data_IF_287673057372
#
_entry.id   IF_287673057372
#
_cell.length_a   1.000
_cell.length_b   1.000
_cell.length_c   1.000
_cell.angle_alpha   90.00
_cell.angle_beta   90.00
_cell.angle_gamma   90.00
#
_symmetry.space_group_name_H-M   'P 1'
#
loop_
_entity.id
_entity.type
_entity.pdbx_description
1 polymer ?
#
# COMPACT_ATOMS: atom_id res chain seq x y z
N UNK A 1 -11.08 16.69 -5.60
CA UNK A 1 -10.89 15.68 -6.16
C UNK A 1 -10.58 14.82 -7.53
N UNK A 2 -10.21 15.77 -8.68
CA UNK A 2 -9.26 15.67 -9.44
C UNK A 2 -7.76 14.85 -10.01
N UNK A 3 -7.32 15.24 -9.01
CA UNK A 3 -5.61 14.72 -8.86
C UNK A 3 -5.90 13.09 -8.14
N UNK A 4 -6.40 12.60 -7.14
CA UNK A 4 -6.57 11.44 -6.48
C UNK A 4 -7.29 10.21 -8.13
N UNK A 5 -7.91 10.53 -8.50
CA UNK A 5 -8.35 9.91 -10.27
C UNK A 5 -7.60 9.75 -10.91
N UNK A 6 -6.76 10.67 -11.08
CA UNK A 6 -5.71 11.07 -12.30
C UNK A 6 -4.04 9.84 -12.19
N UNK A 7 -4.06 9.78 -10.51
CA UNK A 7 -3.02 8.88 -9.92
C UNK A 7 -3.12 7.44 -9.82
N UNK A 8 -4.87 7.17 -9.52
CA UNK A 8 -4.88 5.70 -9.60
C UNK A 8 -4.81 5.10 -10.90
N UNK A 9 -5.48 6.01 -12.06
CA UNK A 9 -5.26 5.61 -12.80
C UNK A 9 -3.89 5.47 -13.63
N UNK A 10 -3.22 6.11 -13.47
CA UNK A 10 -1.54 6.37 -14.10
C UNK A 10 -0.85 4.86 -13.09
N UNK A 11 -0.96 4.64 -12.23
CA UNK A 11 -0.54 3.70 -11.01
C UNK A 11 -1.16 2.36 -12.04
N UNK A 12 -2.53 1.70 -11.76
CA UNK A 12 -2.72 0.81 -12.83
C UNK A 12 -2.07 0.75 -14.14
N UNK A 13 -2.45 1.74 -15.09
CA UNK A 13 -1.41 2.07 -16.31
C UNK A 13 0.30 1.49 -16.22
N UNK A 14 0.81 1.67 -15.35
CA UNK A 14 2.24 1.21 -14.28
C UNK A 14 2.55 0.00 -14.51
N UNK A 15 1.68 -0.24 -13.33
CA UNK A 15 2.02 -2.06 -13.00
C UNK A 15 1.71 -2.70 -13.86
N UNK A 16 0.92 -2.29 -15.15
CA UNK A 16 0.43 -3.34 -16.48
C UNK A 16 1.66 -3.27 -17.46
N UNK A 17 1.89 -1.75 -17.23
CA UNK A 17 2.93 -2.14 -18.43
C UNK A 17 4.57 -2.45 -17.58
N UNK A 18 5.07 -2.74 -16.56
CA UNK A 18 6.18 -3.19 -16.05
C UNK A 18 6.35 -4.92 -16.69
N UNK A 19 4.97 -5.57 -16.16
CA UNK A 19 4.97 -6.92 -16.44
C UNK A 19 4.65 -7.20 -17.95
N UNK A 20 4.69 -6.77 -18.89
CA UNK A 20 4.45 -7.21 -20.12
C UNK A 20 4.27 -6.02 -21.02
N UNK A 21 5.17 -5.63 -21.80
CA UNK A 21 6.07 -4.81 -22.94
C UNK A 21 4.37 -4.11 -24.02
N UNK A 22 3.33 -5.09 -23.70
CA UNK A 22 2.06 -4.64 -24.86
C UNK A 22 0.92 -3.90 -24.15
N UNK A 23 0.04 -3.53 -25.19
CA UNK A 23 -0.94 -3.06 -24.91
C UNK A 23 -2.14 -3.79 -23.88
N UNK A 24 -1.85 -3.58 -22.63
CA UNK A 24 -3.11 -4.62 -21.50
C UNK A 24 -4.57 -3.98 -22.09
N UNK A 25 -5.17 -5.01 -22.23
CA UNK A 25 -7.12 -5.17 -22.64
C UNK A 25 -7.81 -4.46 -21.26
N UNK A 26 -8.83 -3.70 -21.23
CA UNK A 26 -9.81 -3.46 -19.80
C UNK A 26 -9.63 -4.68 -19.31
N UNK A 27 -9.98 -6.02 -20.02
CA UNK A 27 -10.32 -7.02 -18.67
C UNK A 27 -9.43 -7.17 -18.30
N UNK A 28 -7.93 -7.24 -18.47
CA UNK A 28 -6.41 -7.92 -17.58
C UNK A 28 -6.76 -6.40 -17.01
N UNK A 29 -6.93 -5.48 -17.00
CA UNK A 29 -7.15 -4.36 -15.43
C UNK A 29 -7.72 -5.08 -14.71
N UNK A 30 -9.11 -4.73 -14.89
CA UNK A 30 -10.50 -5.63 -13.80
C UNK A 30 -10.00 -6.69 -13.24
N UNK A 31 -8.94 -7.69 -13.69
CA UNK A 31 -8.36 -9.14 -13.39
C UNK A 31 -7.00 -8.53 -12.42
N UNK A 32 -6.25 -8.03 -12.66
CA UNK A 32 -5.59 -7.45 -11.48
C UNK A 32 -5.67 -6.71 -10.26
N UNK A 33 -7.05 -5.99 -10.61
CA UNK A 33 -7.87 -4.82 -9.78
C UNK A 33 -8.41 -5.85 -8.83
N UNK A 34 -9.20 -6.80 -9.64
CA UNK A 34 -9.89 -8.26 -8.32
C UNK A 34 -8.71 -9.12 -7.99
N UNK A 35 -7.59 -9.34 -8.31
CA UNK A 35 -6.60 -10.07 -7.85
C UNK A 35 -6.04 -9.32 -6.57
N UNK A 36 -5.52 -7.99 -6.70
CA UNK A 36 -4.85 -7.37 -5.81
C UNK A 36 -5.94 -7.15 -4.87
N UNK A 37 -7.16 -6.74 -5.09
CA UNK A 37 -8.57 -6.72 -3.68
C UNK A 37 -8.78 -7.67 -2.96
N UNK A 38 -8.70 -9.29 -3.82
CA UNK A 38 -9.57 -10.34 -2.63
C UNK A 38 -8.22 -11.17 -2.24
N UNK A 39 -6.72 -10.52 -2.50
CA UNK A 39 -5.79 -11.48 -2.15
C UNK A 39 -5.83 -11.25 -0.44
N UNK A 40 -5.61 -12.32 0.42
CA UNK A 40 -5.63 -12.44 1.96
C UNK A 40 -4.13 -11.77 2.67
N UNK A 41 -3.44 -11.08 1.70
CA UNK A 41 -2.38 -10.32 1.88
C UNK A 41 -2.56 -8.43 2.00
N UNK A 42 -2.02 -7.82 3.20
CA UNK A 42 -1.85 -6.68 3.03
C UNK A 42 -1.70 -5.92 1.53
N UNK A 43 -1.97 -5.02 1.20
CA UNK A 43 -1.47 -4.16 0.03
C UNK A 43 -1.62 -2.81 -0.37
N UNK A 44 -0.87 -1.64 -0.38
CA UNK A 44 -1.20 -0.72 -0.14
C UNK A 44 0.14 -0.02 -1.20
N UNK A 45 -0.10 0.91 -1.29
CA UNK A 45 0.34 2.06 -2.33
C UNK A 45 0.47 3.17 -1.47
N UNK A 46 2.26 3.84 -1.23
CA UNK A 46 2.09 5.09 -1.27
C UNK A 46 2.99 5.94 -2.48
N UNK A 47 2.92 7.49 -2.34
CA UNK A 47 3.52 7.93 -3.38
C UNK A 47 5.29 8.16 -2.36
N UNK A 48 6.19 8.81 -3.21
CA UNK A 48 7.53 9.16 -2.78
C UNK A 48 7.14 9.89 -1.22
N UNK A 49 6.22 10.53 -1.06
CA UNK A 49 6.10 11.17 0.52
C UNK A 49 5.39 10.31 1.62
N UNK A 50 5.05 9.01 1.29
CA UNK A 50 4.79 8.23 2.27
C UNK A 50 3.13 8.30 2.28
N UNK A 51 2.58 9.24 1.17
CA UNK A 51 0.88 9.21 0.85
C UNK A 51 0.23 8.26 0.66
N UNK A 52 -0.44 7.66 1.48
CA UNK A 52 -0.93 6.45 0.34
C UNK A 52 -2.37 6.74 -0.18
N UNK A 53 -2.42 6.01 -1.42
CA UNK A 53 -3.76 6.00 -2.13
C UNK A 53 -4.29 5.40 -2.61
N UNK A 54 -3.61 4.08 -2.36
CA UNK A 54 -4.99 2.91 -2.43
C UNK A 54 -4.38 1.70 -1.30
N UNK A 55 -5.26 1.03 -0.92
CA UNK A 55 -5.08 -0.28 0.37
C UNK A 55 -6.66 -1.04 -0.22
N UNK A 56 -6.03 -2.55 -0.18
CA UNK A 56 -7.19 -3.35 -0.21
C UNK A 56 -7.96 -4.11 0.96
N UNK A 57 -9.29 -4.34 0.84
CA UNK A 57 -9.34 -4.75 2.21
C UNK A 57 -9.06 -5.62 3.10
N UNK A 58 -8.06 -6.49 2.81
CA UNK A 58 -7.26 -7.07 3.56
C UNK A 58 -6.53 -6.04 4.53
N UNK A 59 -5.47 -5.45 3.75
CA UNK A 59 -5.18 -4.05 4.79
C UNK A 59 -5.91 -3.38 5.93
N UNK A 60 -7.11 -3.12 5.48
CA UNK A 60 -8.03 -2.34 6.02
C UNK A 60 -8.51 -3.30 7.27
N UNK A 61 -8.76 -4.74 7.31
CA UNK A 61 -8.73 -5.78 8.51
C UNK A 61 -7.75 -5.65 8.75
N UNK A 62 -6.71 -5.88 8.53
CA UNK A 62 -5.71 -6.78 9.08
C UNK A 62 -5.26 -5.53 10.54
N UNK A 63 -5.11 -3.74 9.92
CA UNK A 63 -5.03 -2.84 10.53
C UNK A 63 -5.79 -2.45 11.10
N UNK A 64 -7.29 -2.93 11.38
CA UNK A 64 -7.98 -2.78 12.66
C UNK A 64 -9.14 -1.63 12.29
N UNK A 65 -9.16 -0.46 10.66
CA UNK A 65 -9.74 -0.10 10.00
C UNK A 65 -11.00 -0.76 10.11
N UNK A 66 -11.92 0.28 9.57
CA UNK A 66 -13.64 0.78 9.50
C UNK A 66 -13.49 0.60 8.06
N UNK A 67 -13.17 1.57 7.10
CA UNK A 67 -13.48 1.84 6.04
C UNK A 67 -12.35 1.96 5.64
N UNK A 68 -11.62 2.00 3.81
CA UNK A 68 -10.08 2.29 3.54
C UNK A 68 -10.37 4.37 3.58
N UNK A 69 -11.74 4.70 3.22
CA UNK A 69 -11.26 6.48 3.88
C UNK A 69 -10.33 6.53 4.90
N UNK A 70 -10.70 5.96 5.71
CA UNK A 70 -9.69 5.91 7.07
C UNK A 70 -8.07 6.27 6.89
N UNK A 71 -7.81 5.34 5.95
CA UNK A 71 -6.68 4.87 5.80
C UNK A 71 -6.16 6.09 4.42
N UNK A 72 -7.07 5.93 3.42
CA UNK A 72 -6.40 6.87 1.92
C UNK A 72 -5.96 8.60 2.15
N UNK A 73 -5.16 9.16 1.93
CA UNK A 73 -4.98 10.33 1.63
C UNK A 73 -4.19 10.39 2.79
N UNK A 74 -3.44 9.44 3.88
CA UNK A 74 -2.55 9.85 5.09
C UNK A 74 -1.12 9.53 4.90
N UNK A 75 -0.53 10.01 5.58
CA UNK A 75 0.78 9.03 5.43
C UNK A 75 1.08 7.42 6.27
N UNK A 76 1.76 6.67 5.57
CA UNK A 76 2.23 5.28 5.80
C UNK A 76 2.38 5.13 7.33
N UNK A 77 3.48 5.93 8.16
CA UNK A 77 3.81 6.20 9.17
C UNK A 77 2.79 5.82 10.18
N UNK A 78 1.64 7.36 10.02
CA UNK A 78 1.05 7.31 10.94
C UNK A 78 -0.25 6.15 10.99
N UNK A 79 -0.35 5.54 9.89
CA UNK A 79 -1.43 4.55 9.59
C UNK A 79 -0.76 3.39 10.92
N UNK A 80 0.82 2.96 10.48
CA UNK A 80 1.69 1.82 10.77
C UNK A 80 2.58 1.83 12.12
N UNK A 81 2.18 3.23 12.92
CA UNK A 81 3.32 3.20 14.09
C UNK A 81 2.22 4.48 14.66
N UNK A 82 1.21 5.41 14.67
CA UNK A 82 0.69 6.34 15.50
C UNK A 82 1.15 7.24 16.08
N UNK A 83 2.26 7.45 15.31
CA UNK A 83 3.29 8.53 16.00
C UNK A 83 5.02 8.13 14.55
N UNK A 84 5.75 9.14 14.74
CA UNK A 84 6.97 9.51 13.61
C UNK A 84 8.25 8.51 14.33
N UNK A 85 7.64 7.98 15.03
CA UNK A 85 8.92 6.54 15.04
C UNK A 85 8.83 5.34 14.33
N UNK A 86 8.93 5.79 13.30
CA UNK A 86 9.64 4.51 12.61
C UNK A 86 11.06 4.31 12.31
N UNK A 87 11.04 2.95 12.03
CA UNK A 87 12.58 2.43 11.72
C UNK A 87 13.42 2.95 10.98
N UNK A 88 14.14 3.23 11.25
CA UNK A 88 15.33 4.20 9.59
C UNK A 88 15.69 3.23 8.94
N UNK A 89 16.44 1.82 9.77
CA UNK A 89 16.59 0.65 9.28
C UNK A 89 15.61 0.37 7.69
N UNK A 90 14.22 0.45 7.55
CA UNK A 90 13.61 -0.12 6.65
C UNK A 90 13.45 0.89 5.61
N UNK A 91 13.67 2.07 5.73
CA UNK A 91 13.45 2.83 4.33
C UNK A 91 15.23 3.19 4.24
N UNK A 92 16.10 2.87 4.88
CA UNK A 92 17.42 3.01 4.54
C UNK A 92 17.89 1.82 3.29
N UNK A 93 16.79 0.73 3.78
CA UNK A 93 17.23 -0.37 2.99
C UNK A 93 16.59 -0.40 1.49
N UNK A 94 15.23 0.21 1.60
CA UNK A 94 14.35 0.38 0.58
C UNK A 94 14.95 1.26 -0.31
N UNK A 95 15.51 2.56 -0.06
CA UNK A 95 16.38 3.43 -0.68
C UNK A 95 17.39 2.75 -1.18
N UNK A 96 18.19 2.07 -0.66
CA UNK A 96 19.63 1.40 -1.27
C UNK A 96 19.19 -0.21 -2.36
N UNK A 97 18.20 -0.19 -2.22
CA UNK A 97 17.56 -2.08 -2.79
C UNK A 97 16.54 -1.96 -4.07
N UNK A 98 15.65 -0.77 -3.54
CA UNK A 98 14.54 -0.66 -3.95
C UNK A 98 13.67 -1.58 -3.77
N UNK A 99 13.45 -2.26 -2.81
CA UNK A 99 12.50 -3.58 -2.44
C UNK A 99 13.12 -3.65 -0.82
N UNK A 100 12.32 -3.93 -0.39
CA UNK A 100 12.44 -4.57 1.14
C UNK A 100 11.66 -6.41 0.89
N UNK A 101 11.83 -7.26 1.49
CA UNK A 101 11.58 -8.90 1.55
C UNK A 101 11.70 -9.34 3.12
N UNK A 102 10.86 -9.95 3.29
CA UNK A 102 10.96 -10.98 4.58
C UNK A 102 11.22 -9.83 5.86
N UNK A 103 10.98 -8.82 6.29
CA UNK A 103 11.00 -7.72 7.35
C UNK A 103 9.96 -7.93 8.21
N UNK A 104 10.42 -7.99 9.24
CA UNK A 104 9.34 -7.64 10.69
C UNK A 104 9.06 -6.75 10.90
N UNK A 105 7.86 -5.80 10.86
CA UNK A 105 7.76 -4.73 11.57
C UNK A 105 6.95 -4.58 12.49
N UNK A 106 7.09 -3.94 13.52
CA UNK A 106 6.29 -3.78 14.70
C UNK A 106 5.41 -2.65 14.61
N UNK A 107 4.25 -3.08 14.46
CA UNK A 107 3.01 -1.67 14.38
C UNK A 107 2.56 -2.04 15.07
N UNK A 108 1.45 -0.49 15.10
CA UNK A 108 0.26 -0.46 15.69
C UNK A 108 -1.12 0.01 15.07
N UNK A 109 -2.09 -0.91 15.55
CA UNK A 109 -3.46 -0.83 14.80
C UNK A 109 -4.09 0.26 14.78
N UNK A 110 -5.25 0.28 14.58
CA UNK A 110 -6.00 1.32 14.59
C UNK A 110 -6.82 1.93 16.61
N UNK A 111 -6.66 0.93 16.60
CA UNK A 111 -6.75 0.75 18.13
C UNK A 111 -5.43 0.98 19.24
N UNK A 112 -4.38 0.70 18.80
CA UNK A 112 -3.17 1.34 19.29
C UNK A 112 -2.47 0.09 19.65
N UNK A 113 -3.49 -1.22 19.30
CA UNK A 113 -2.88 -2.53 19.74
C UNK A 113 -1.22 -2.79 18.87
N UNK A 114 -0.12 -3.67 19.66
CA UNK A 114 0.76 -3.88 18.71
C UNK A 114 0.30 -4.93 18.17
N UNK A 115 1.09 -5.04 16.57
CA UNK A 115 0.89 -6.01 15.88
C UNK A 115 2.27 -6.03 15.10
N UNK A 116 2.43 -7.53 14.47
CA UNK A 116 3.36 -7.77 13.76
C UNK A 116 3.25 -8.01 12.51
N UNK A 117 3.77 -7.28 11.86
CA UNK A 117 3.62 -7.25 9.81
C UNK A 117 5.07 -8.21 9.14
N UNK A 118 4.67 -8.86 8.37
CA UNK A 118 5.77 -9.43 7.35
C UNK A 118 5.92 -8.49 6.24
N UNK A 119 6.64 -7.82 5.82
CA UNK A 119 6.41 -7.20 4.60
C UNK A 119 7.37 -7.74 3.52
#
# INVERSE_FOLDING_TARGET
>A
MGSFKKKKKRFFDTLIQSSSGNYVRPKDEMMYKRLIERVQCGVYIADEKGIIFYVNSASVSMLGYNTKSEILERPLTDVLYGAPNHEESFYDEMDELGFVRDYEILAQNAQGEEIHLIV
#
